data_IF_455411649991
#
_entry.id   IF_455411649991
#
_cell.length_a   1.000
_cell.length_b   1.000
_cell.length_c   1.000
_cell.angle_alpha   90.00
_cell.angle_beta   90.00
_cell.angle_gamma   90.00
#
_symmetry.space_group_name_H-M   'P 1'
#
loop_
_entity.id
_entity.type
_entity.pdbx_description
1 polymer ?
#
# COMPACT_ATOMS: atom_id res chain seq x y z
N UNK A 1 10.51 0.06 0.76
CA UNK A 1 9.19 0.13 2.40
C UNK A 1 7.64 0.03 1.17
N UNK A 2 7.43 -0.77 1.14
CA UNK A 2 5.95 -1.18 0.38
C UNK A 2 5.14 0.54 0.59
N UNK A 3 4.88 0.79 1.43
CA UNK A 3 4.23 2.47 1.36
C UNK A 3 4.81 3.30 0.88
N UNK A 4 6.20 3.48 0.54
CA UNK A 4 7.18 4.20 -0.05
C UNK A 4 7.01 4.53 -1.33
N UNK A 5 6.33 3.22 -2.05
CA UNK A 5 5.85 2.82 -3.50
C UNK A 5 4.53 3.48 -3.72
N UNK A 6 3.71 3.59 -2.33
CA UNK A 6 2.17 3.84 -2.25
C UNK A 6 2.17 5.33 -2.27
N UNK A 7 3.05 5.90 -1.82
CA UNK A 7 3.65 7.58 -1.74
C UNK A 7 3.71 7.83 -3.02
N UNK A 8 4.78 7.55 -3.27
CA UNK A 8 5.34 7.91 -4.67
C UNK A 8 4.83 7.97 -6.09
N UNK A 9 3.31 6.89 -6.04
CA UNK A 9 2.43 6.43 -7.26
C UNK A 9 1.68 7.59 -7.28
N UNK A 10 1.05 8.11 -6.22
CA UNK A 10 -0.45 9.00 -6.29
C UNK A 10 0.66 10.40 -5.75
N UNK A 11 1.40 10.76 -5.44
CA UNK A 11 1.85 12.03 -4.97
C UNK A 11 1.60 12.67 -6.47
N UNK A 12 1.78 14.38 -6.45
CA UNK A 12 2.09 14.85 -7.59
C UNK A 12 1.49 15.12 -9.04
N UNK A 13 -0.09 14.77 -8.60
CA UNK A 13 -1.12 14.36 -9.55
C UNK A 13 -1.58 15.47 -9.78
N UNK A 14 -1.92 15.97 -10.70
CA UNK A 14 -3.17 17.32 -11.04
C UNK A 14 -4.45 16.66 -11.95
N UNK A 15 -5.55 16.76 -11.02
CA UNK A 15 -6.58 16.19 -11.93
C UNK A 15 -7.46 17.72 -12.31
N UNK A 16 -7.98 17.66 -13.87
CA UNK A 16 -8.69 18.64 -14.23
C UNK A 16 -10.51 18.13 -13.45
N UNK A 17 -11.15 19.00 -13.21
CA UNK A 17 -12.63 19.02 -12.83
C UNK A 17 -13.25 19.65 -13.56
N UNK A 18 -13.12 20.05 -15.05
CA UNK A 18 -14.05 20.99 -15.74
C UNK A 18 -14.44 22.65 -15.24
N UNK A 19 -14.81 22.88 -16.24
CA UNK A 19 -15.08 24.68 -15.76
C UNK A 19 -14.19 25.50 -14.72
N UNK A 20 -12.78 25.17 -15.23
CA UNK A 20 -11.67 25.80 -14.79
C UNK A 20 -11.15 25.62 -13.10
N UNK A 21 -11.97 24.34 -12.71
CA UNK A 21 -11.24 23.66 -11.62
C UNK A 21 -9.84 22.68 -11.59
N UNK A 22 -9.98 23.20 -10.42
CA UNK A 22 -8.25 22.46 -10.89
C UNK A 22 -7.75 21.49 -9.69
N UNK A 23 -8.20 20.07 -9.26
CA UNK A 23 -7.72 19.65 -7.64
C UNK A 23 -6.13 19.41 -7.95
N UNK A 24 -5.15 19.80 -7.45
CA UNK A 24 -4.06 19.39 -7.33
C UNK A 24 -3.47 18.39 -6.17
N UNK A 25 -3.07 17.57 -5.94
CA UNK A 25 -2.69 16.60 -5.13
C UNK A 25 -1.12 16.54 -4.97
N UNK A 26 -1.04 16.86 -3.67
CA UNK A 26 0.60 17.67 -3.83
C UNK A 26 1.20 15.88 -2.47
N UNK A 27 1.54 15.91 -1.47
CA UNK A 27 2.13 14.88 -0.64
C UNK A 27 0.89 14.18 -0.23
N UNK A 28 1.71 12.74 -0.05
CA UNK A 28 0.64 11.88 -0.14
C UNK A 28 1.54 10.51 1.04
N UNK A 29 1.38 10.94 2.09
CA UNK A 29 1.66 9.95 3.68
C UNK A 29 0.73 8.32 3.78
N UNK A 30 1.71 7.45 3.90
CA UNK A 30 0.64 6.42 4.17
C UNK A 30 0.79 5.56 5.50
N UNK A 31 -0.19 5.60 6.31
CA UNK A 31 -0.38 5.09 7.64
C UNK A 31 -0.57 3.61 8.28
N UNK A 32 -0.46 2.80 9.35
CA UNK A 32 -1.70 1.87 9.66
C UNK A 32 -2.76 3.09 10.48
N UNK A 33 -3.99 2.56 10.45
CA UNK A 33 -4.95 2.88 10.98
C UNK A 33 -5.65 1.46 11.43
N UNK A 34 -5.25 1.04 12.57
CA UNK A 34 -6.00 -0.63 12.92
C UNK A 34 -6.01 -1.80 12.03
N UNK A 35 -7.15 -2.05 11.10
CA UNK A 35 -7.24 -2.92 10.02
C UNK A 35 -7.06 -1.91 8.85
N UNK A 36 -7.00 -0.50 8.78
CA UNK A 36 -7.29 -0.09 7.52
C UNK A 36 -5.42 0.72 7.44
N UNK A 37 -5.14 1.32 5.61
CA UNK A 37 -4.39 2.09 5.44
C UNK A 37 -5.13 3.28 5.98
N UNK A 38 -4.46 4.82 6.29
CA UNK A 38 -4.89 6.52 6.26
C UNK A 38 -3.57 6.49 5.91
N UNK A 39 -4.55 7.32 4.17
CA UNK A 39 -3.87 8.15 3.63
C UNK A 39 -4.25 9.95 3.91
N UNK A 40 -2.90 10.21 3.87
CA UNK A 40 -2.94 11.88 4.71
C UNK A 40 -2.64 12.60 3.04
N UNK A 41 -3.69 12.99 2.63
CA UNK A 41 -3.54 13.81 1.23
C UNK A 41 -3.44 15.37 1.24
N UNK A 42 -2.32 15.94 1.31
CA UNK A 42 -2.07 16.87 0.69
C UNK A 42 -3.15 17.62 -0.19
N UNK A 43 -4.09 18.10 -0.77
CA UNK A 43 -4.54 18.95 -1.21
C UNK A 43 -5.27 20.38 -1.89
N UNK A 44 -5.04 20.87 -3.13
CA UNK A 44 -5.12 21.89 -3.37
C UNK A 44 -6.18 22.20 -4.73
N UNK A 45 -7.52 23.44 -4.13
CA UNK A 45 -8.49 23.21 -5.23
C UNK A 45 -7.97 24.68 -5.79
N UNK A 46 -8.39 24.84 -7.37
CA UNK A 46 -8.29 26.34 -7.90
C UNK A 46 -9.74 26.29 -8.44
N UNK A 47 -10.48 27.51 -8.13
CA UNK A 47 -11.53 28.35 -8.35
C UNK A 47 -11.61 28.61 -9.36
N UNK A 48 -11.85 28.37 -10.71
CA UNK A 48 -12.03 29.83 -11.68
C UNK A 48 -10.97 30.55 -12.28
N UNK A 49 -11.40 31.49 -13.48
CA UNK A 49 -10.46 31.88 -13.82
C UNK A 49 -9.36 33.31 -13.81
N UNK A 50 -7.70 32.99 -14.37
CA UNK A 50 -7.73 34.72 -13.93
C UNK A 50 -7.76 35.10 -12.45
N UNK A 51 -7.54 36.45 -12.36
CA UNK A 51 -7.94 37.31 -11.08
C UNK A 51 -8.98 37.30 -9.93
N UNK A 52 -10.13 36.45 -10.70
CA UNK A 52 -11.26 35.69 -9.91
C UNK A 52 -11.19 34.54 -9.38
N UNK A 53 -9.90 34.18 -9.20
CA UNK A 53 -9.49 32.36 -9.26
C UNK A 53 -9.66 31.90 -7.58
N UNK A 54 -10.23 31.21 -7.11
CA UNK A 54 -10.11 31.01 -5.68
C UNK A 54 -9.28 29.87 -5.29
N UNK A 55 -8.52 29.90 -4.59
CA UNK A 55 -7.89 28.89 -3.77
C UNK A 55 -7.77 28.63 -2.51
N UNK A 56 -8.15 26.81 -2.42
CA UNK A 56 -8.10 26.03 -0.86
C UNK A 56 -7.46 25.46 -0.89
N UNK A 57 -6.68 24.96 0.21
CA UNK A 57 -5.33 23.79 0.26
C UNK A 57 -6.23 23.08 1.93
N UNK A 58 -5.47 22.71 1.86
CA UNK A 58 -5.46 21.07 3.21
C UNK A 58 -4.80 19.93 2.96
N UNK A 59 -5.79 19.12 4.23
CA UNK A 59 -5.29 17.81 4.14
C UNK A 59 -6.36 17.18 4.53
N UNK A 60 -6.68 16.17 3.69
CA UNK A 60 -7.52 14.96 3.15
C UNK A 60 -6.84 13.86 3.64
N UNK A 61 -8.42 13.22 4.78
CA UNK A 61 -8.05 11.71 5.58
C UNK A 61 -8.66 10.76 4.73
N UNK A 62 -8.06 9.45 4.34
CA UNK A 62 -8.83 8.57 3.32
C UNK A 62 -8.41 7.22 3.89
N UNK A 63 -9.58 6.73 4.25
CA UNK A 63 -9.17 4.84 4.51
C UNK A 63 -9.46 4.10 3.66
N UNK A 64 -8.46 2.73 3.74
CA UNK A 64 -8.92 1.92 2.69
C UNK A 64 -8.47 0.45 3.33
N UNK A 65 -9.15 -0.53 3.05
CA UNK A 65 -8.53 -1.67 3.24
C UNK A 65 -7.91 -2.36 2.20
N UNK A 66 -6.37 -2.40 2.59
CA UNK A 66 -5.57 -3.43 1.45
C UNK A 66 -6.67 -4.73 1.13
N UNK A 67 -6.32 -5.76 -0.12
CA UNK A 67 -7.39 -6.67 -0.36
C UNK A 67 -6.15 -7.17 -1.48
N UNK A 68 -5.57 -8.23 -1.47
CA UNK A 68 -4.88 -9.31 -1.97
C UNK A 68 -6.21 -9.80 -3.40
N UNK A 69 -5.66 -9.19 -4.53
CA UNK A 69 -6.43 -10.03 -5.84
C UNK A 69 -5.34 -11.11 -6.57
N UNK A 70 -5.61 -12.35 -5.49
CA UNK A 70 -4.71 -13.66 -6.44
C UNK A 70 -5.19 -13.66 -7.65
N UNK A 71 -6.30 -13.17 -8.70
CA UNK A 71 -6.59 -13.59 -9.78
C UNK A 71 -5.22 -12.23 -10.83
N UNK A 72 -5.59 -11.15 -10.20
CA UNK A 72 -5.04 -10.24 -11.04
C UNK A 72 -3.03 -10.18 -10.45
N UNK A 73 -3.38 -10.47 -9.70
CA UNK A 73 -1.71 -10.56 -9.11
C UNK A 73 -1.58 -9.45 -8.09
N UNK A 74 -2.08 -8.49 -8.01
CA UNK A 74 -2.39 -7.30 -7.55
C UNK A 74 -3.03 -6.90 -6.31
N UNK A 75 -2.25 -6.14 -5.37
CA UNK A 75 -3.20 -5.33 -3.89
C UNK A 75 -4.08 -4.28 -4.56
N UNK A 76 -5.23 -4.24 -3.94
CA UNK A 76 -6.59 -2.79 -4.21
C UNK A 76 -6.29 -2.66 -3.18
N UNK A 77 -7.27 -1.53 -2.54
CA UNK A 77 -7.50 -0.88 -1.45
C UNK A 77 -9.44 -1.17 -1.72
N UNK A 78 -10.19 -1.97 -0.95
CA UNK A 78 -11.41 -1.73 -1.07
C UNK A 78 -11.85 -1.03 0.24
N UNK A 79 -12.95 -0.47 0.13
CA UNK A 79 -13.69 0.20 1.29
C UNK A 79 -13.42 1.50 1.42
N UNK A 80 -12.87 2.29 0.44
CA UNK A 80 -11.85 3.67 0.44
C UNK A 80 -12.93 4.41 0.19
N UNK A 81 -12.68 5.40 1.05
CA UNK A 81 -13.73 6.27 1.85
C UNK A 81 -13.30 7.75 2.50
N UNK A 82 -13.17 8.76 2.40
CA UNK A 82 -12.63 9.86 3.84
C UNK A 82 -13.01 9.49 5.18
N UNK A 83 -11.78 9.89 6.19
CA UNK A 83 -12.10 9.86 7.61
C UNK A 83 -13.66 10.53 7.77
N UNK A 84 -14.33 10.11 9.24
CA UNK A 84 -15.82 11.11 9.47
C UNK A 84 -15.11 12.01 9.63
N UNK A 85 -14.23 12.66 10.38
CA UNK A 85 -13.56 14.12 10.48
C UNK A 85 -13.20 14.98 9.16
N UNK A 86 -12.70 14.24 8.13
CA UNK A 86 -12.40 14.80 6.94
C UNK A 86 -14.03 15.20 6.31
N UNK A 87 -14.43 13.85 6.43
CA UNK A 87 -16.10 13.78 5.54
C UNK A 87 -16.77 15.25 5.83
N UNK A 88 -16.99 15.72 7.39
CA UNK A 88 -17.75 16.77 7.83
C UNK A 88 -17.05 17.78 7.12
N UNK A 89 -15.65 18.31 7.47
CA UNK A 89 -14.98 19.06 6.99
C UNK A 89 -15.37 19.67 5.32
N UNK A 90 -15.53 18.72 4.23
CA UNK A 90 -15.57 18.54 3.32
C UNK A 90 -17.72 19.40 3.21
N UNK A 91 -18.32 18.65 4.15
CA UNK A 91 -19.74 19.01 4.09
C UNK A 91 -19.86 20.38 4.28
N UNK A 92 -19.19 21.14 5.44
CA UNK A 92 -19.04 22.57 5.57
C UNK A 92 -18.31 23.56 4.69
N UNK A 93 -17.37 22.80 3.97
CA UNK A 93 -16.92 23.74 2.87
C UNK A 93 -17.46 23.79 1.68
N UNK A 94 -18.40 23.33 1.59
CA UNK A 94 -19.05 22.86 0.15
C UNK A 94 -18.14 22.44 -0.97
N UNK A 95 -17.33 21.80 -0.62
CA UNK A 95 -16.05 21.23 -1.59
C UNK A 95 -16.59 19.79 -2.25
N UNK A 96 -17.49 19.66 -2.09
CA UNK A 96 -18.50 18.15 -2.36
C UNK A 96 -17.46 17.85 -3.77
N UNK A 97 -17.47 18.60 -5.12
CA UNK A 97 -16.88 17.71 -6.25
C UNK A 97 -15.90 17.51 -6.68
N UNK A 98 -15.01 17.49 -5.60
CA UNK A 98 -13.47 16.83 -5.61
C UNK A 98 -13.57 15.12 -5.52
N UNK A 99 -14.61 14.73 -4.25
CA UNK A 99 -15.04 14.14 -3.84
C UNK A 99 -14.63 12.73 -4.38
N UNK A 100 -15.49 12.26 -5.39
CA UNK A 100 -15.74 10.81 -6.21
C UNK A 100 -14.49 11.34 -6.91
N UNK A 101 -13.94 12.04 -7.52
CA UNK A 101 -12.51 12.07 -8.41
C UNK A 101 -11.59 11.86 -7.36
N UNK A 102 -10.84 12.23 -6.09
CA UNK A 102 -9.87 11.87 -5.62
C UNK A 102 -10.27 10.49 -5.34
N UNK A 103 -11.18 10.08 -4.58
CA UNK A 103 -11.60 8.43 -4.37
C UNK A 103 -11.09 8.01 -5.61
N UNK A 104 -11.47 7.88 -6.53
CA UNK A 104 -11.45 7.20 -7.54
C UNK A 104 -10.01 7.23 -8.13
N UNK A 105 -9.19 8.51 -8.66
CA UNK A 105 -8.01 9.01 -8.57
C UNK A 105 -6.71 7.82 -7.36
N UNK A 106 -6.95 7.78 -6.22
CA UNK A 106 -6.27 6.83 -5.05
C UNK A 106 -6.79 5.55 -5.24
N UNK A 107 -7.99 4.91 -5.32
CA UNK A 107 -8.54 3.72 -5.61
C UNK A 107 -7.51 3.14 -7.26
N UNK A 108 -7.50 4.12 -7.79
CA UNK A 108 -6.64 3.85 -9.23
C UNK A 108 -5.32 3.76 -8.82
N UNK A 109 -4.73 4.82 -8.47
CA UNK A 109 -3.22 4.36 -8.31
C UNK A 109 -3.30 3.73 -6.73
N UNK A 110 -3.73 3.57 -6.11
CA UNK A 110 -3.34 2.00 -5.25
C UNK A 110 -3.27 0.70 -5.67
N UNK A 111 -3.33 0.28 -6.72
CA UNK A 111 -3.68 -0.89 -7.42
C UNK A 111 -1.70 -1.08 -7.79
N UNK A 112 -1.14 -1.86 -7.21
CA UNK A 112 0.13 -2.53 -7.30
C UNK A 112 0.33 -3.98 -7.54
N UNK A 113 1.17 -4.04 -8.89
CA UNK A 113 1.09 -5.68 -8.55
C UNK A 113 2.98 -6.15 -7.90
N UNK A 114 1.95 -6.64 -7.32
CA UNK A 114 3.26 -7.53 -6.83
C UNK A 114 3.86 -8.46 -7.86
N UNK A 115 3.74 -9.18 -9.02
CA UNK A 115 4.44 -10.23 -9.45
C UNK A 115 5.65 -10.16 -9.46
N UNK A 116 6.64 -8.87 -9.12
CA UNK A 116 7.88 -8.80 -9.37
C UNK A 116 8.58 -9.05 -7.40
N UNK A 117 7.85 -8.29 -6.68
CA UNK A 117 8.55 -8.41 -5.51
C UNK A 117 8.01 -10.22 -4.87
N UNK A 118 6.78 -10.45 -5.18
CA UNK A 118 6.52 -11.78 -5.19
C UNK A 118 7.33 -13.00 -5.26
N UNK A 119 7.91 -12.59 -6.67
CA UNK A 119 8.61 -13.56 -6.99
C UNK A 119 10.03 -13.49 -6.74
N UNK A 120 10.77 -12.29 -6.32
CA UNK A 120 11.83 -11.96 -5.65
C UNK A 120 11.98 -12.25 -4.01
N UNK A 121 10.49 -12.55 -3.27
CA UNK A 121 10.43 -12.94 -1.80
C UNK A 121 10.42 -14.50 -2.22
N UNK A 122 9.69 -15.01 -3.20
CA UNK A 122 9.63 -16.68 -3.35
C UNK A 122 11.89 -17.25 -3.84
N UNK A 123 12.23 -16.38 -4.40
CA UNK A 123 13.33 -16.53 -4.80
C UNK A 123 14.40 -16.68 -3.61
N UNK A 124 14.31 -15.46 -2.80
CA UNK A 124 14.96 -15.19 -1.33
C UNK A 124 14.56 -16.52 -0.50
N UNK A 125 13.62 -17.08 0.07
CA UNK A 125 13.21 -17.63 0.56
C UNK A 125 13.84 -19.22 0.02
N UNK A 126 13.69 -19.66 -1.27
CA UNK A 126 14.25 -20.22 -1.54
C UNK A 126 15.42 -20.75 -1.30
N UNK A 127 16.07 -19.69 -1.94
CA UNK A 127 17.58 -20.02 -1.04
C UNK A 127 18.20 -19.98 0.39
N UNK A 128 16.79 -19.01 1.31
CA UNK A 128 17.42 -19.57 2.49
C UNK A 128 16.95 -20.95 2.97
N UNK A 129 16.50 -21.44 2.83
CA UNK A 129 16.07 -22.49 2.93
C UNK A 129 17.13 -23.53 2.08
N UNK A 130 17.76 -23.37 1.42
CA UNK A 130 18.62 -24.61 0.71
C UNK A 130 19.47 -25.38 1.76
N UNK A 131 20.28 -24.39 2.24
CA UNK A 131 20.99 -24.83 3.60
C UNK A 131 21.44 -23.56 4.51
N UNK A 132 20.95 -23.69 5.93
CA UNK A 132 22.21 -22.64 6.70
C UNK A 132 21.96 -23.21 7.73
N UNK A 133 22.87 -22.32 8.82
CA UNK A 133 23.38 -22.76 9.96
C UNK A 133 22.91 -22.05 10.87
N UNK A 134 22.21 -22.93 11.61
CA UNK A 134 21.00 -21.75 12.18
C UNK A 134 21.27 -21.81 13.99
N UNK A 135 22.28 -22.49 13.99
CA UNK A 135 22.96 -22.18 15.47
C UNK A 135 24.30 -23.26 15.60
N UNK A 136 24.88 -23.59 16.73
CA UNK A 136 26.39 -24.67 16.69
C UNK A 136 25.56 -26.00 16.47
N UNK A 137 26.16 -26.26 15.17
CA UNK A 137 26.31 -27.84 15.14
C UNK A 137 24.65 -28.22 14.27
N UNK A 138 23.77 -27.49 14.09
CA UNK A 138 22.66 -27.05 13.73
C UNK A 138 22.26 -26.81 12.10
N UNK A 139 22.15 -27.40 11.19
CA UNK A 139 22.12 -27.26 10.10
C UNK A 139 20.68 -27.03 9.43
N UNK A 140 19.48 -26.36 9.24
CA UNK A 140 18.62 -26.32 8.44
C UNK A 140 18.78 -26.75 6.52
N UNK A 141 17.89 -27.88 6.20
CA UNK A 141 17.99 -27.77 4.93
C UNK A 141 16.61 -27.82 4.59
N UNK A 142 16.29 -27.16 3.08
CA UNK A 142 14.97 -27.33 2.93
C UNK A 142 14.68 -27.11 1.45
N UNK A 143 13.45 -27.51 0.76
CA UNK A 143 12.91 -27.41 -0.77
C UNK A 143 12.06 -26.54 -0.52
N UNK A 144 11.76 -25.50 -0.96
CA UNK A 144 10.67 -24.89 -1.07
C UNK A 144 9.60 -25.52 -2.76
N UNK A 145 8.92 -26.21 -2.25
CA UNK A 145 7.78 -26.56 -3.66
C UNK A 145 7.20 -25.38 -4.19
N UNK A 146 6.55 -24.52 -3.06
CA UNK A 146 5.39 -23.54 -3.55
C UNK A 146 5.54 -22.49 -2.42
N UNK A 147 5.78 -21.14 -3.60
CA UNK A 147 5.69 -20.10 -2.66
C UNK A 147 4.40 -18.84 -3.39
N UNK A 148 3.31 -18.74 -2.56
CA UNK A 148 2.49 -17.82 -2.58
C UNK A 148 2.31 -16.70 -1.83
N UNK A 149 1.31 -15.87 -2.30
CA UNK A 149 1.49 -14.69 -1.35
C UNK A 149 -0.14 -15.07 -1.00
N UNK A 150 -0.56 -14.96 0.21
CA UNK A 150 -1.93 -15.82 0.81
C UNK A 150 -2.24 -14.15 1.02
N UNK A 151 -2.27 -13.57 1.80
CA UNK A 151 -3.22 -12.28 1.76
C UNK A 151 -1.77 -11.19 2.26
N UNK A 152 -2.91 -9.74 2.52
CA UNK A 152 -1.89 -9.11 2.89
C UNK A 152 -2.81 -8.23 4.18
N UNK A 153 -1.77 -7.50 5.26
CA UNK A 153 -2.45 -7.49 6.58
C UNK A 153 -1.85 -6.04 6.67
N UNK A 154 -2.07 -4.94 7.64
CA UNK A 154 -1.85 -3.81 8.39
C UNK A 154 -1.04 -4.15 9.82
N UNK A 155 0.10 -3.63 9.58
CA UNK A 155 0.37 -4.06 10.83
C UNK A 155 0.86 -2.53 11.69
N UNK A 156 1.69 -2.52 12.47
CA UNK A 156 1.97 -1.16 13.33
C UNK A 156 2.85 -0.38 12.25
N UNK A 157 3.52 -1.49 11.11
CA UNK A 157 4.71 -0.46 10.84
C UNK A 157 4.07 0.01 9.11
N UNK A 158 3.16 -0.76 8.54
CA UNK A 158 2.80 -0.24 7.56
C UNK A 158 1.56 -1.72 6.82
N UNK A 159 2.20 -1.81 5.56
CA UNK A 159 1.25 -2.92 4.69
C UNK A 159 2.26 -3.85 4.97
N UNK A 160 1.20 -5.24 5.29
CA UNK A 160 2.85 -6.64 5.40
C UNK A 160 1.71 -7.82 4.48
N UNK A 161 2.69 -8.22 3.40
CA UNK A 161 2.92 -9.37 2.94
C UNK A 161 2.81 -10.69 3.64
N UNK A 162 1.54 -11.76 3.39
CA UNK A 162 1.70 -12.52 4.21
C UNK A 162 1.77 -13.88 3.18
N UNK A 163 2.69 -14.36 3.44
CA UNK A 163 3.72 -15.31 2.50
C UNK A 163 3.05 -16.97 3.01
N UNK A 164 2.40 -17.99 2.18
CA UNK A 164 2.83 -18.96 2.57
C UNK A 164 3.55 -19.87 1.46
N UNK A 165 4.66 -20.57 2.07
CA UNK A 165 5.31 -21.69 1.81
C UNK A 165 5.15 -22.85 2.06
N UNK A 166 4.68 -23.85 0.78
CA UNK A 166 4.65 -25.52 1.03
C UNK A 166 6.23 -26.10 0.66
N UNK A 167 6.88 -26.81 1.33
CA UNK A 167 8.17 -27.70 0.93
C UNK A 167 8.13 -28.55 1.87
N UNK A 168 9.58 -28.60 2.23
CA UNK A 168 10.09 -30.00 2.73
C UNK A 168 11.47 -28.88 3.56
N UNK A 169 11.29 -29.71 5.08
CA UNK A 169 12.55 -29.54 5.71
C UNK A 169 13.45 -30.38 6.15
N UNK A 170 14.95 -30.19 6.87
CA UNK A 170 15.12 -31.14 7.49
C UNK A 170 16.64 -30.82 8.48
N UNK A 171 16.39 -30.87 9.34
CA UNK A 171 17.63 -30.55 10.60
C UNK A 171 18.19 -31.32 11.11
N UNK A 172 19.57 -31.25 10.69
CA UNK A 172 20.75 -31.85 10.47
C UNK A 172 21.72 -31.71 11.58
N UNK A 173 21.91 -32.40 12.76
CA UNK A 173 22.83 -32.13 13.78
C UNK A 173 24.14 -32.52 14.05
N UNK A 174 25.10 -31.59 13.81
CA UNK A 174 26.56 -32.33 13.67
C UNK A 174 27.02 -31.68 14.72
N UNK A 175 27.53 -32.45 16.15
CA UNK A 175 28.08 -32.13 17.01
C UNK A 175 29.66 -32.28 16.77
N UNK A 176 30.26 -31.19 17.23
CA UNK A 176 31.82 -30.56 17.38
C UNK A 176 32.19 -31.82 17.99
N UNK A 177 33.37 -32.82 17.21
CA UNK A 177 34.00 -33.52 17.62
C UNK A 177 34.69 -32.63 18.69
N UNK A 178 34.80 -33.46 20.43
CA UNK A 178 35.42 -33.09 21.43
C UNK A 178 36.70 -33.44 21.44
#
# INVERSE_FOLDING_TARGET
ALNRRLEQEVSNRSLSMGDERILRIGKVSVSANGSRLAFAVDVEALEGAGIFSTRRAGTVYILGMPAWDAKRQVIRLDSVDFDKGTAAGLVRAAAWIGRPLLLETLRQAAVFSLSGPAAEASRTLGRFLEKQEIGSGLTLRGTARQVVLDSVAVTKDGLALLVRLEGQASLEWIPASR
#
